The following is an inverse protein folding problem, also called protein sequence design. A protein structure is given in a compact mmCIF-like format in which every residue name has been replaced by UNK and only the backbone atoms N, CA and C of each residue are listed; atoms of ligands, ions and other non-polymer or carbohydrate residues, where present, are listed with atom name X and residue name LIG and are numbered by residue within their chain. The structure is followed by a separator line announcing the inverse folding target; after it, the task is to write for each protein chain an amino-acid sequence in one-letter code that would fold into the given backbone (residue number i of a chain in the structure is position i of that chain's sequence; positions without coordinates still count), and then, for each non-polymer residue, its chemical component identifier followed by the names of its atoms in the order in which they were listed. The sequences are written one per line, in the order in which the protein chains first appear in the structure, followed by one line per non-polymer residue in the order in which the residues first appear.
data_IF_286991590150
#
_entry.id   IF_286991590150
#
_cell.length_a   1.000
_cell.length_b   1.000
_cell.length_c   1.000
_cell.angle_alpha   90.00
_cell.angle_beta   90.00
_cell.angle_gamma   90.00
#
_symmetry.space_group_name_H-M   'P 1'
#
loop_
_entity.id
_entity.type
_entity.pdbx_description
1 polymer ?
#
# COMPACT_ATOMS: atom_id res chain seq x y z
N UNK A 1 0.19 40.91 -3.34
CA UNK A 1 0.28 40.70 -4.00
C UNK A 1 0.13 40.04 -2.71
N UNK A 2 0.24 39.47 -3.01
CA UNK A 2 0.36 38.60 -2.35
C UNK A 2 -0.02 37.46 -2.32
N UNK A 3 0.20 37.76 -2.19
CA UNK A 3 -0.42 36.57 -1.82
C UNK A 3 -1.17 35.75 -2.21
N UNK A 4 -1.18 35.80 -2.23
CA UNK A 4 -1.28 34.55 -2.48
C UNK A 4 -1.43 33.69 -2.27
N UNK A 5 -0.71 33.18 -2.45
CA UNK A 5 -0.49 32.83 -2.65
C UNK A 5 -0.13 31.35 -1.51
N UNK A 6 -0.18 31.31 -1.42
CA UNK A 6 -0.66 30.63 -0.14
C UNK A 6 -1.75 30.04 -0.04
N UNK A 7 -2.27 29.82 -0.93
CA UNK A 7 -3.16 29.24 -1.01
C UNK A 7 -2.73 27.76 -1.18
N UNK A 8 -2.62 27.88 -1.58
CA UNK A 8 -2.34 26.43 -2.37
C UNK A 8 -2.14 25.41 -1.59
N UNK A 9 -1.15 25.24 -0.63
CA UNK A 9 -1.10 24.45 -0.12
C UNK A 9 -2.01 23.54 0.49
N UNK A 10 -3.25 24.28 0.65
CA UNK A 10 -3.46 23.45 1.89
C UNK A 10 -3.96 22.63 0.93
N UNK A 11 -3.78 22.40 -0.10
CA UNK A 11 -4.69 21.05 -1.03
C UNK A 11 -3.79 20.36 -0.20
N UNK A 12 -2.69 19.93 -0.19
CA UNK A 12 -1.58 18.86 0.19
C UNK A 12 -2.42 18.66 1.58
N UNK A 13 -3.22 19.07 1.93
CA UNK A 13 -3.48 18.38 3.19
C UNK A 13 -4.56 17.21 3.04
N UNK A 14 -4.31 16.45 2.27
CA UNK A 14 -4.91 15.03 2.42
C UNK A 14 -3.92 14.28 2.91
N UNK A 15 -3.94 13.92 4.14
CA UNK A 15 -2.57 13.02 4.47
C UNK A 15 -2.79 11.80 4.02
N UNK A 16 -1.66 11.68 3.99
CA UNK A 16 -0.80 10.36 3.24
C UNK A 16 -0.87 8.92 4.39
N UNK A 17 -2.63 8.59 4.28
CA UNK A 17 -2.31 7.67 5.49
C UNK A 17 -2.75 6.46 5.19
N UNK A 18 -1.82 5.35 5.93
CA UNK A 18 -2.03 4.35 5.19
C UNK A 18 -2.12 3.64 7.00
N UNK A 19 -3.00 2.87 6.92
CA UNK A 19 -3.68 2.15 8.33
C UNK A 19 -4.13 0.78 8.20
N UNK A 20 -4.16 0.11 9.78
CA UNK A 20 -4.89 -0.97 9.21
C UNK A 20 -5.92 -0.76 9.90
N UNK A 21 -7.62 -1.73 9.77
CA UNK A 21 -8.60 -1.48 10.35
C UNK A 21 -8.54 -2.55 11.41
N UNK A 22 -8.94 -2.20 12.21
CA UNK A 22 -9.22 -3.23 13.59
C UNK A 22 -10.47 -4.69 12.50
N UNK A 23 -10.73 -5.62 13.15
CA UNK A 23 -11.47 -6.47 12.19
C UNK A 23 -11.21 -7.32 11.08
N UNK A 24 -9.52 -7.48 11.09
CA UNK A 24 -9.41 -8.40 10.12
C UNK A 24 -9.63 -9.83 10.89
N UNK A 25 -10.45 -10.88 9.25
CA UNK A 25 -10.48 -12.15 9.84
C UNK A 25 -9.19 -12.81 9.75
N UNK A 26 -9.05 -13.78 10.54
CA UNK A 26 -7.77 -14.72 10.37
C UNK A 26 -7.08 -14.90 9.16
N UNK A 27 -5.70 -14.71 9.01
CA UNK A 27 -4.85 -14.55 7.52
C UNK A 27 -5.15 -13.58 6.39
N UNK A 28 -5.47 -12.61 6.87
CA UNK A 28 -5.99 -11.33 6.03
C UNK A 28 -6.00 -10.18 6.93
N UNK A 29 -5.38 -8.66 6.22
CA UNK A 29 -5.35 -7.85 6.99
C UNK A 29 -6.37 -6.58 6.11
N UNK A 30 -7.13 -5.21 6.99
CA UNK A 30 -7.67 -4.46 6.26
C UNK A 30 -7.12 -3.46 6.48
N UNK A 31 -7.18 -2.98 5.38
CA UNK A 31 -5.74 -1.84 5.03
C UNK A 31 -7.02 -0.34 4.29
N UNK A 32 -6.72 0.73 5.45
CA UNK A 32 -7.48 2.18 4.61
C UNK A 32 -5.65 3.01 4.45
N UNK A 33 -5.53 2.90 3.10
CA UNK A 33 -5.06 3.91 2.07
C UNK A 33 -4.83 4.86 1.20
N UNK A 34 -4.18 6.19 1.43
CA UNK A 34 -4.46 6.98 0.50
C UNK A 34 -4.02 6.66 -0.29
N UNK A 35 -4.43 7.76 -1.83
CA UNK A 35 -3.74 7.17 -3.24
C UNK A 35 -3.86 8.58 -3.90
N UNK A 36 -2.75 8.41 -4.76
CA UNK A 36 -3.07 10.00 -5.92
C UNK A 36 -2.33 10.17 -7.15
N UNK A 37 -3.00 10.74 -7.93
CA UNK A 37 -1.93 10.40 -9.19
C UNK A 37 -2.64 11.02 -10.25
N UNK A 38 -2.44 11.17 -11.79
CA UNK A 38 -3.25 12.06 -12.65
C UNK A 38 -4.08 11.44 -13.32
N UNK A 39 -4.55 10.42 -12.77
CA UNK A 39 -5.50 9.96 -13.11
C UNK A 39 -6.13 9.30 -12.19
N UNK A 40 -8.06 8.76 -12.00
CA UNK A 40 -8.36 8.01 -10.87
C UNK A 40 -7.69 6.45 -10.77
N UNK A 41 -7.65 6.11 -12.40
CA UNK A 41 -6.59 4.62 -11.83
C UNK A 41 -5.19 4.74 -11.80
N UNK A 42 -4.46 6.17 -11.84
CA UNK A 42 -3.13 5.83 -10.94
C UNK A 42 -3.34 6.04 -9.80
N UNK A 43 -4.52 6.92 -9.32
CA UNK A 43 -4.78 7.03 -7.87
C UNK A 43 -4.69 5.30 -6.63
N UNK A 44 -5.52 4.83 -7.72
CA UNK A 44 -6.25 3.76 -6.94
C UNK A 44 -4.93 2.94 -6.75
N UNK A 45 -4.18 3.04 -8.34
CA UNK A 45 -3.19 1.88 -8.28
C UNK A 45 -1.92 2.87 -7.02
N UNK A 46 -1.86 3.71 -6.67
CA UNK A 46 -0.82 4.38 -5.88
C UNK A 46 -1.41 3.51 -4.65
N UNK A 47 -2.53 3.87 -3.99
CA UNK A 47 -2.81 3.61 -2.92
C UNK A 47 -2.82 2.37 -2.39
N UNK A 48 -3.19 1.30 -3.99
CA UNK A 48 -2.77 0.40 -3.27
C UNK A 48 -1.38 -0.63 -2.89
N UNK A 49 -0.75 0.15 -4.07
CA UNK A 49 0.49 -0.28 -4.19
C UNK A 49 1.75 0.00 -2.50
N UNK A 50 0.55 1.19 -2.24
CA UNK A 50 1.28 1.90 -0.81
C UNK A 50 1.15 0.76 0.55
N UNK A 51 -0.16 0.58 0.59
CA UNK A 51 -0.40 -0.47 1.19
C UNK A 51 0.25 -1.78 1.21
N UNK A 52 0.93 -2.20 -0.15
CA UNK A 52 1.89 -3.60 -0.22
C UNK A 52 3.01 -3.15 0.62
N UNK A 53 3.40 -1.82 0.37
CA UNK A 53 5.00 -1.41 1.02
C UNK A 53 5.01 -1.04 2.23
N UNK A 54 3.85 -0.49 2.61
CA UNK A 54 3.51 -0.52 4.25
C UNK A 54 3.91 -2.08 4.88
N UNK A 55 3.38 -2.89 4.45
CA UNK A 55 3.37 -4.21 4.92
C UNK A 55 4.63 -4.89 5.45
N UNK A 56 4.93 -4.47 3.73
CA UNK A 56 6.50 -4.63 3.29
C UNK A 56 7.91 -4.60 4.28
N UNK A 57 7.76 -3.21 4.62
CA UNK A 57 9.02 -2.71 5.24
C UNK A 57 8.28 -1.64 6.46
N UNK A 58 7.30 -1.79 6.91
CA UNK A 58 7.21 -0.88 8.04
C UNK A 58 6.34 -1.70 8.97
N UNK A 59 5.22 -2.37 8.42
CA UNK A 59 4.38 -2.85 9.51
C UNK A 59 3.26 -2.01 9.82
N UNK A 60 2.36 -2.71 10.33
CA UNK A 60 0.89 -1.84 11.33
C UNK A 60 1.05 -2.12 12.59
N UNK A 61 1.23 -0.79 13.16
CA UNK A 61 1.17 -1.07 14.98
C UNK A 61 -0.43 -1.69 15.28
N UNK A 62 -0.72 -2.30 16.37
CA UNK A 62 -1.75 -2.47 17.01
C UNK A 62 -2.56 -4.00 15.88
N UNK A 63 -1.91 -3.97 14.58
CA UNK A 63 -2.54 -5.19 13.84
C UNK A 63 -1.86 -6.90 13.57
N UNK A 64 -2.33 -7.41 13.00
CA UNK A 64 -1.91 -8.32 12.74
C UNK A 64 -0.74 -8.85 12.04
N UNK A 65 0.03 -7.62 11.63
CA UNK A 65 1.30 -8.01 10.89
C UNK A 65 1.70 -6.26 11.54
N UNK A 66 2.17 -6.41 12.81
CA UNK A 66 3.04 -5.24 13.25
C UNK A 66 4.39 -5.14 12.83
N UNK A 67 5.01 -5.78 12.71
CA UNK A 67 6.38 -5.92 11.82
C UNK A 67 6.37 -5.87 10.65
N UNK A 68 7.64 -5.30 9.72
CA UNK A 68 7.48 -5.54 8.48
C UNK A 68 7.77 -6.97 8.28
N UNK A 69 7.10 -7.04 7.12
CA UNK A 69 7.52 -8.44 6.33
C UNK A 69 8.94 -8.76 6.10
N UNK A 70 9.41 -7.92 5.53
CA UNK A 70 10.98 -7.68 4.85
C UNK A 70 11.26 -6.76 5.99
N UNK A 71 13.01 -7.34 6.48
CA UNK A 71 13.39 -6.99 7.56
C UNK A 71 14.13 -5.46 6.63
N UNK A 72 15.10 -5.27 5.66
CA UNK A 72 15.94 -4.51 4.98
C UNK A 72 15.63 -4.14 3.92
N UNK A 73 14.58 -3.26 3.66
CA UNK A 73 14.26 -2.88 2.21
C UNK A 73 15.20 -2.65 1.01
N UNK A 74 16.41 -1.89 1.42
CA UNK A 74 17.38 -1.33 0.46
C UNK A 74 18.36 -2.49 -0.06
N UNK A 75 18.43 -3.79 0.53
CA UNK A 75 19.16 -5.04 -0.03
C UNK A 75 17.93 -6.30 0.01
N UNK A 76 16.76 -5.96 0.01
CA UNK A 76 15.57 -6.98 -0.46
C UNK A 76 15.63 -6.65 -1.92
N UNK A 77 15.31 -5.15 -2.30
CA UNK A 77 15.49 -4.21 -3.56
C UNK A 77 16.64 -4.71 -4.28
N UNK A 78 17.78 -4.74 -3.27
CA UNK A 78 18.56 -4.93 -5.20
C UNK A 78 19.13 -5.86 -5.18
N UNK A 79 18.38 -6.83 -3.85
CA UNK A 79 18.77 -8.68 -4.28
C UNK A 79 17.86 -9.36 -5.54
N UNK A 80 16.52 -8.80 -5.03
CA UNK A 80 15.32 -9.50 -5.84
C UNK A 80 14.70 -7.98 -6.91
N UNK A 81 15.48 -7.48 -7.49
CA UNK A 81 15.04 -6.23 -8.07
C UNK A 81 13.78 -6.66 -9.11
N UNK A 82 13.88 -8.20 -9.93
CA UNK A 82 12.68 -8.68 -10.84
C UNK A 82 11.68 -8.87 -10.08
N UNK A 83 11.99 -9.31 -8.65
CA UNK A 83 10.47 -9.74 -7.73
C UNK A 83 9.34 -8.56 -7.59
N UNK A 84 10.18 -7.27 -7.41
CA UNK A 84 9.61 -6.12 -6.85
C UNK A 84 8.87 -5.68 -8.57
N UNK A 85 9.48 -5.86 -9.42
CA UNK A 85 8.95 -4.99 -10.90
C UNK A 85 8.35 -5.92 -11.46
N UNK A 86 7.87 -7.38 -10.88
CA UNK A 86 6.84 -8.14 -11.62
C UNK A 86 5.72 -7.77 -10.46
N UNK A 87 6.32 -7.54 -8.98
CA UNK A 87 5.06 -7.20 -8.02
C UNK A 87 4.40 -6.30 -8.42
N UNK A 88 5.20 -4.79 -8.54
CA UNK A 88 4.59 -3.53 -8.64
C UNK A 88 3.57 -3.37 -10.00
N UNK A 89 4.95 -3.36 -11.03
CA UNK A 89 4.53 -2.79 -12.44
C UNK A 89 3.96 -3.31 -13.16
N UNK A 90 4.13 -5.04 -12.88
CA UNK A 90 3.29 -6.28 -13.66
C UNK A 90 1.75 -6.38 -12.64
N UNK A 91 1.88 -5.74 -11.59
CA UNK A 91 0.09 -5.67 -11.14
C UNK A 91 0.36 -7.42 -10.97
N UNK A 92 1.54 -7.76 -10.02
CA UNK A 92 1.09 -9.68 -9.56
C UNK A 92 0.46 -9.29 -8.16
N UNK A 93 0.94 -7.49 -7.49
CA UNK A 93 0.39 -7.83 -6.11
C UNK A 93 -1.40 -8.03 -6.01
N UNK A 94 -2.18 -7.89 -7.03
CA UNK A 94 -3.36 -8.20 -7.74
C UNK A 94 -4.10 -9.11 -7.03
N UNK A 95 -3.32 -10.15 -7.06
CA UNK A 95 -3.55 -12.12 -6.54
C UNK A 95 -3.70 -12.10 -4.92
N UNK A 96 -2.99 -10.69 -4.77
CA UNK A 96 -3.16 -10.92 -2.85
C UNK A 96 -4.49 -9.80 -2.22
N UNK A 97 -5.25 -8.98 -3.25
CA UNK A 97 -6.34 -8.62 -2.85
C UNK A 97 -7.40 -9.39 -2.64
N UNK A 98 -7.98 -9.49 -1.78
CA UNK A 98 -9.54 -10.49 -1.65
C UNK A 98 -10.54 -8.95 -2.03
N UNK A 99 -10.40 -8.18 -1.84
CA UNK A 99 -11.69 -6.92 -2.25
C UNK A 99 -10.75 -5.51 -1.80
N UNK A 100 -11.22 -4.56 -2.71
CA UNK A 100 -11.06 -3.16 -2.69
C UNK A 100 -11.73 -1.78 -2.96
N UNK A 101 -12.25 -1.21 -2.26
CA UNK A 101 -13.21 -0.30 -2.51
C UNK A 101 -12.68 1.12 -2.08
N UNK A 102 -13.26 2.10 -3.18
CA UNK A 102 -12.89 3.55 -2.55
C UNK A 102 -14.07 3.65 -1.10
N UNK A 103 -13.25 4.33 0.35
CA UNK A 103 -13.73 4.73 1.49
C UNK A 103 -14.52 5.82 1.13
N UNK A 104 -13.28 6.91 0.59
CA UNK A 104 -13.93 8.42 0.54
C UNK A 104 -14.25 8.01 -1.04
N UNK A 105 -14.93 9.27 -1.55
CA UNK A 105 -15.35 9.66 -2.86
C UNK A 105 -13.68 10.15 -3.49
N UNK A 106 -13.72 10.25 -4.80
CA UNK A 106 -12.79 11.04 -5.39
C UNK A 106 -12.60 12.37 -5.52
N UNK A 107 -11.34 12.90 -5.32
CA UNK A 107 -11.40 14.51 -5.10
C UNK A 107 -10.30 14.65 -6.43
N UNK A 108 -10.59 15.68 -7.11
CA UNK A 108 -9.59 15.90 -7.96
C UNK A 108 -9.17 17.93 -7.68
N UNK A 109 -7.93 17.72 -7.78
CA UNK A 109 -7.52 19.41 -7.63
C UNK A 109 -6.58 19.41 -8.67
N UNK A 110 -6.85 20.40 -9.17
CA UNK A 110 -5.86 20.61 -10.24
C UNK A 110 -5.82 19.23 -11.27
N UNK A 111 -4.51 19.00 -11.49
CA UNK A 111 -4.73 17.94 -12.07
C UNK A 111 -4.07 16.62 -11.80
N UNK A 112 -4.48 16.30 -10.37
CA UNK A 112 -4.68 15.43 -9.58
C UNK A 112 -5.70 14.66 -9.01
N UNK A 113 -5.80 13.67 -8.23
CA UNK A 113 -6.93 12.95 -8.33
C UNK A 113 -6.39 12.19 -6.96
N UNK A 114 -7.61 12.44 -5.76
CA UNK A 114 -7.17 12.17 -4.53
C UNK A 114 -8.28 10.63 -3.53
N UNK A 115 -8.04 9.91 -3.35
CA UNK A 115 -9.11 9.20 -2.72
C UNK A 115 -8.20 8.24 -1.78
N UNK A 116 -9.14 7.87 -0.91
CA UNK A 116 -8.86 6.37 0.13
C UNK A 116 -9.48 5.24 -0.29
N UNK A 117 -8.50 4.03 0.08
CA UNK A 117 -9.26 3.02 -0.57
C UNK A 117 -9.22 2.12 0.88
N UNK A 118 -10.14 1.45 0.97
CA UNK A 118 -9.98 0.19 1.79
C UNK A 118 -9.56 -1.12 1.07
N UNK A 119 -8.50 -2.17 1.68
CA UNK A 119 -7.95 -2.81 0.83
C UNK A 119 -7.94 -4.26 1.80
N UNK A 120 -8.50 -5.47 1.50
CA UNK A 120 -8.90 -6.47 2.07
C UNK A 120 -7.68 -7.52 2.04
N UNK A 121 -6.41 -7.76 2.29
CA UNK A 121 -5.52 -8.50 1.52
C UNK A 121 -4.98 -9.67 2.26
N UNK A 122 -4.79 -10.97 1.67
CA UNK A 122 -4.75 -12.20 2.21
C UNK A 122 -3.18 -12.23 2.22
N UNK A 123 -2.89 -11.95 3.75
CA UNK A 123 -1.99 -12.24 4.56
C UNK A 123 -1.17 -13.36 4.14
N UNK A 124 -2.11 -14.48 4.34
CA UNK A 124 -1.56 -16.23 4.61
C UNK A 124 -0.97 -16.09 2.99
N UNK A 125 -1.68 -16.53 2.12
CA UNK A 125 -1.23 -16.22 0.05
C UNK A 125 0.01 -15.35 0.14
N UNK A 126 -0.26 -14.35 0.90
CA UNK A 126 1.26 -12.98 0.77
C UNK A 126 2.61 -13.69 1.20
N UNK A 127 2.30 -13.84 2.40
CA UNK A 127 3.65 -14.72 2.97
C UNK A 127 4.18 -15.35 2.43
N UNK A 128 2.98 -16.68 1.75
CA UNK A 128 3.86 -17.91 1.24
C UNK A 128 4.34 -17.95 0.01
N UNK A 129 4.04 -16.60 -0.81
CA UNK A 129 4.56 -16.03 -1.74
C UNK A 129 5.96 -15.28 -1.74
N UNK A 130 5.87 -14.89 -0.77
CA UNK A 130 6.86 -14.29 -0.09
C UNK A 130 8.23 -15.24 0.34
N UNK A 131 8.20 -16.98 0.49
CA UNK A 131 8.39 -17.11 1.42
C UNK A 131 8.69 -18.41 -0.09
N UNK A 132 8.13 -18.38 -1.00
CA UNK A 132 8.15 -19.31 -2.35
C UNK A 132 9.39 -18.89 -2.97
N UNK A 133 9.49 -17.28 -2.88
CA UNK A 133 10.11 -16.66 -3.88
C UNK A 133 11.85 -16.45 -3.03
N UNK A 134 11.83 -16.60 -1.77
CA UNK A 134 13.11 -16.60 -1.33
C UNK A 134 13.27 -15.29 -0.78
N UNK A 135 11.76 -14.55 -0.11
CA UNK A 135 12.24 -12.91 -0.18
C UNK A 135 12.26 -13.34 1.75
N UNK A 136 11.50 -14.09 1.63
CA UNK A 136 11.88 -13.99 3.34
C UNK A 136 11.84 -15.49 3.61
N UNK A 137 12.30 -15.44 4.89
CA UNK A 137 12.60 -17.07 5.58
C UNK A 137 10.87 -17.74 5.75
N UNK A 138 11.19 -19.07 5.41
CA UNK A 138 9.81 -19.66 5.52
C UNK A 138 9.90 -20.17 6.99
N UNK A 139 8.22 -19.98 7.97
CA UNK A 139 8.09 -19.65 9.12
C UNK A 139 8.30 -21.08 9.58
N UNK A 140 9.03 -20.57 10.60
CA UNK A 140 9.80 -21.73 11.66
C UNK A 140 11.33 -22.51 11.18
N UNK A 141 11.74 -21.48 10.35
CA UNK A 141 13.17 -22.17 9.89
C UNK A 141 14.42 -20.50 10.49
#
# INVERSE_FOLDING_TARGET
FLSSCSTSKKVASIPVVTIALSNSEEGSILIRSSGQGESESKAVLNSETKAFNTLFFYGFPSSVQTRPMIENESEAKRLNSKFFDDFYENGEYRNFIINSYNYTGVQKTGKYYYLNRDIKINLRSLRTHLENKGIIRKFGY
#
